data_IF_588734797757
#
_entry.id   IF_588734797757
#
_cell.length_a   1.000
_cell.length_b   1.000
_cell.length_c   1.000
_cell.angle_alpha   90.00
_cell.angle_beta   90.00
_cell.angle_gamma   90.00
#
_symmetry.space_group_name_H-M   'P 1'
#
loop_
_entity.id
_entity.type
_entity.pdbx_description
1 polymer ?
#
# COMPACT_ATOMS: atom_id res chain seq x y z
N UNK A 1 -16.60 -8.66 -7.10
CA UNK A 1 -15.11 -9.43 -8.05
C UNK A 1 -15.24 -8.53 -9.12
N UNK A 2 -14.25 -7.86 -9.58
CA UNK A 2 -14.31 -7.03 -10.77
C UNK A 2 -13.99 -8.24 -11.87
N UNK A 3 -14.96 -8.71 -12.82
CA UNK A 3 -15.18 -9.33 -14.04
C UNK A 3 -13.45 -9.30 -14.96
N UNK A 4 -12.50 -10.64 -14.49
CA UNK A 4 -11.28 -10.46 -15.43
C UNK A 4 -11.44 -10.49 -16.88
N UNK A 5 -12.94 -10.74 -17.48
CA UNK A 5 -12.82 -10.94 -18.72
C UNK A 5 -13.51 -9.69 -19.79
N UNK A 6 -13.41 -8.56 -19.19
CA UNK A 6 -13.56 -6.97 -20.34
C UNK A 6 -12.39 -6.92 -20.70
N UNK A 7 -12.44 -7.22 -22.32
CA UNK A 7 -11.24 -7.34 -23.07
C UNK A 7 -11.27 -5.43 -24.02
N UNK A 8 -11.86 -4.60 -23.81
CA UNK A 8 -11.48 -3.53 -24.31
C UNK A 8 -11.42 -2.70 -23.03
N UNK A 9 -10.35 -2.02 -23.24
CA UNK A 9 -9.74 -0.92 -22.40
C UNK A 9 -10.31 0.61 -22.92
N UNK A 10 -11.37 1.13 -22.56
CA UNK A 10 -11.90 2.12 -22.90
C UNK A 10 -11.20 3.34 -22.60
N UNK A 11 -9.76 3.84 -22.21
CA UNK A 11 -8.89 4.76 -21.71
C UNK A 11 -9.01 5.33 -20.25
N UNK A 12 -10.46 4.76 -19.53
CA UNK A 12 -10.39 5.45 -18.41
C UNK A 12 -8.81 5.06 -17.12
N UNK A 13 -8.37 6.37 -16.62
CA UNK A 13 -7.68 5.90 -15.70
C UNK A 13 -7.96 5.62 -14.52
N UNK A 14 -9.39 5.93 -13.89
CA UNK A 14 -9.57 5.45 -12.63
C UNK A 14 -9.57 3.62 -12.73
N UNK A 15 -10.30 3.21 -14.12
CA UNK A 15 -10.77 1.76 -13.95
C UNK A 15 -9.81 1.00 -14.07
N UNK A 16 -8.36 1.74 -14.79
CA UNK A 16 -6.95 1.34 -15.34
C UNK A 16 -6.62 1.07 -13.32
N UNK A 17 -6.43 2.19 -12.27
CA UNK A 17 -6.35 2.27 -10.94
C UNK A 17 -6.79 0.99 -10.03
N UNK A 18 -8.34 0.64 -10.39
CA UNK A 18 -9.24 0.19 -9.95
C UNK A 18 -8.36 -1.97 -9.90
N UNK A 19 -8.02 -1.82 -11.44
CA UNK A 19 -7.93 -3.39 -12.19
C UNK A 19 -6.70 -3.30 -11.40
N UNK A 20 -5.86 -2.88 -11.06
CA UNK A 20 -4.72 -2.52 -9.88
C UNK A 20 -4.41 -3.55 -8.75
N UNK A 21 -4.99 -2.33 -7.71
CA UNK A 21 -5.02 -2.83 -6.67
C UNK A 21 -6.86 -1.56 -5.96
N UNK A 22 -7.98 -1.92 -6.42
CA UNK A 22 -8.57 -1.43 -6.05
C UNK A 22 -9.80 -2.30 -5.41
N UNK A 23 -9.12 -2.70 -4.23
CA UNK A 23 -9.72 -3.66 -3.30
C UNK A 23 -9.48 -3.47 -1.98
N UNK A 24 -10.36 -3.71 -0.64
CA UNK A 24 -9.50 -2.78 0.62
C UNK A 24 -8.52 -3.71 1.01
N UNK A 25 -8.08 -4.86 0.55
CA UNK A 25 -6.90 -5.92 1.10
C UNK A 25 -5.54 -5.25 0.63
N UNK A 26 -5.46 -4.91 -0.95
CA UNK A 26 -4.14 -4.20 -1.49
C UNK A 26 -4.03 -2.49 -0.93
N UNK A 27 -4.76 -2.29 -0.41
CA UNK A 27 -4.46 -0.35 0.37
C UNK A 27 -3.94 -0.97 1.88
N UNK A 28 -4.57 -2.00 2.27
CA UNK A 28 -3.92 -2.08 3.50
C UNK A 28 -2.50 -2.75 3.42
N UNK A 29 -2.39 -3.70 2.64
CA UNK A 29 -0.56 -3.97 2.47
C UNK A 29 0.03 -3.06 2.19
N UNK A 30 -0.67 -2.52 0.51
CA UNK A 30 0.63 -1.02 0.38
C UNK A 30 0.86 0.10 1.98
N UNK A 31 -0.26 0.14 2.23
CA UNK A 31 -0.48 1.01 3.68
C UNK A 31 0.94 0.59 4.51
N UNK A 32 0.89 -1.09 4.81
CA UNK A 32 1.66 -1.31 5.51
C UNK A 32 2.81 -1.27 5.23
N UNK A 33 2.90 -1.66 4.04
CA UNK A 33 4.39 -1.72 3.42
C UNK A 33 4.91 0.05 3.28
N UNK A 34 4.01 0.99 3.38
CA UNK A 34 4.77 2.19 3.20
C UNK A 34 4.64 2.88 4.42
N UNK A 35 4.31 2.40 5.52
CA UNK A 35 4.34 3.69 6.50
C UNK A 35 4.12 2.74 7.93
N UNK A 36 4.26 1.46 8.21
CA UNK A 36 4.55 0.75 9.17
C UNK A 36 5.54 -0.41 9.14
N UNK A 37 6.32 0.15 8.18
CA UNK A 37 8.05 -0.87 7.87
C UNK A 37 7.63 -2.17 7.87
N UNK A 38 6.69 -3.01 7.32
CA UNK A 38 5.88 -4.18 7.64
C UNK A 38 6.34 -5.04 6.01
N UNK A 39 6.88 -6.23 6.12
CA UNK A 39 7.93 -7.08 5.21
C UNK A 39 7.81 -7.83 4.97
N UNK A 40 7.24 -8.76 6.17
CA UNK A 40 7.07 -10.43 5.90
C UNK A 40 5.80 -10.81 5.76
N UNK A 41 5.14 -12.00 5.23
CA UNK A 41 4.13 -12.68 5.41
C UNK A 41 3.55 -12.22 6.62
N UNK A 42 4.29 -12.35 7.74
CA UNK A 42 3.08 -12.96 8.81
C UNK A 42 2.70 -11.40 9.87
N UNK A 43 3.67 -10.57 9.57
CA UNK A 43 3.55 -9.45 10.06
C UNK A 43 1.81 -8.42 9.32
N UNK A 44 1.16 -9.04 8.12
CA UNK A 44 0.18 -8.32 7.64
C UNK A 44 -0.66 -9.25 7.95
N UNK A 45 -0.48 -10.58 8.78
CA UNK A 45 -1.84 -11.49 8.87
C UNK A 45 -2.00 -10.78 10.77
N UNK A 46 -0.88 -10.76 11.54
CA UNK A 46 -0.60 -9.66 13.13
C UNK A 46 -1.19 -7.80 12.82
N UNK A 47 -1.71 -7.72 11.81
CA UNK A 47 -2.06 -6.31 11.09
C UNK A 47 -3.09 -5.93 12.02
N UNK A 48 -4.05 -6.76 13.30
CA UNK A 48 -5.27 -6.53 13.56
C UNK A 48 -6.25 -6.12 12.42
N UNK A 49 -6.30 -6.55 11.31
CA UNK A 49 -6.80 -6.16 9.85
C UNK A 49 -7.82 -7.33 10.13
N UNK A 50 -7.78 -8.77 10.14
CA UNK A 50 -8.45 -9.63 10.09
C UNK A 50 -8.23 -10.38 8.14
N UNK A 51 -7.47 -10.40 7.60
CA UNK A 51 -7.27 -10.87 6.49
C UNK A 51 -6.78 -12.36 6.63
N UNK A 52 -7.25 -12.85 5.89
CA UNK A 52 -7.41 -14.50 6.19
C UNK A 52 -6.10 -14.76 4.81
N UNK A 53 -5.27 -15.93 5.42
CA UNK A 53 -4.40 -16.27 4.81
C UNK A 53 -4.56 -16.50 3.47
N UNK A 54 -5.68 -16.63 3.00
CA UNK A 54 -5.85 -17.38 1.20
C UNK A 54 -5.88 -15.92 1.06
N UNK A 55 -6.73 -14.74 0.99
CA UNK A 55 -6.25 -13.79 1.09
C UNK A 55 -5.34 -12.99 0.73
N UNK A 56 -4.63 -12.87 1.74
CA UNK A 56 -3.38 -12.06 2.02
C UNK A 56 -2.45 -12.76 0.96
N UNK A 57 -2.61 -14.55 0.52
CA UNK A 57 -1.43 -14.61 -0.45
C UNK A 57 -2.18 -14.59 -2.46
N UNK A 58 -3.17 -14.49 -2.37
CA UNK A 58 -4.04 -14.06 -3.50
C UNK A 58 -3.50 -12.71 -3.53
N UNK A 59 -3.56 -11.34 -2.64
CA UNK A 59 -3.62 -9.97 -2.90
C UNK A 59 -2.39 -9.49 -3.19
N UNK A 60 -1.07 -10.48 -2.23
CA UNK A 60 0.73 -10.37 -2.67
C UNK A 60 0.69 -10.57 -3.96
N UNK A 61 0.47 -12.10 -4.46
CA UNK A 61 0.67 -12.17 -5.56
C UNK A 61 -0.23 -11.47 -6.76
N UNK A 62 -1.43 -10.87 -6.41
CA UNK A 62 -1.77 -9.69 -7.61
C UNK A 62 -1.14 -8.52 -7.54
N UNK A 63 -0.80 -7.62 -6.32
CA UNK A 63 0.09 -6.82 -6.33
C UNK A 63 1.56 -6.92 -7.04
N UNK A 64 2.05 -8.53 -7.33
CA UNK A 64 3.16 -8.71 -7.61
C UNK A 64 3.06 -8.62 -8.89
N UNK A 65 1.98 -9.75 -9.98
CA UNK A 65 1.52 -9.61 -11.13
C UNK A 65 1.60 -7.85 -11.70
N UNK A 66 1.03 -7.10 -11.22
CA UNK A 66 0.50 -6.22 -11.41
C UNK A 66 2.06 -4.82 -11.30
N UNK A 67 3.25 -5.28 -10.68
CA UNK A 67 4.33 -4.74 -10.27
C UNK A 67 4.51 -3.79 -9.65
N UNK A 68 3.23 -4.13 -8.48
CA UNK A 68 3.26 -3.02 -7.43
C UNK A 68 4.43 -3.08 -6.92
N UNK A 69 4.34 -4.18 -5.96
CA UNK A 69 5.24 -4.97 -5.25
C UNK A 69 6.29 -5.88 -5.77
N UNK A 70 7.21 -6.56 -5.09
CA UNK A 70 8.68 -6.90 -5.30
C UNK A 70 8.40 -7.80 -4.34
N UNK A 71 8.39 -9.70 -4.29
CA UNK A 71 8.99 -10.40 -3.59
C UNK A 71 10.19 -11.55 -3.52
N UNK A 72 11.44 -11.06 -2.94
CA UNK A 72 12.68 -11.56 -2.75
C UNK A 72 13.09 -12.47 -1.37
N UNK A 73 13.42 -13.53 -1.42
CA UNK A 73 14.07 -14.48 -0.57
C UNK A 73 14.90 -13.68 0.61
N UNK A 74 14.71 -13.20 1.77
CA UNK A 74 15.24 -12.95 2.61
C UNK A 74 16.64 -13.20 2.62
N UNK A 75 18.11 -12.59 2.82
CA UNK A 75 19.42 -13.09 2.31
C UNK A 75 19.99 -13.51 3.86
N UNK A 76 19.56 -12.51 5.04
CA UNK A 76 19.72 -12.80 6.39
C UNK A 76 18.90 -14.29 6.45
N UNK A 77 17.59 -14.08 6.78
CA UNK A 77 16.36 -15.17 7.56
C UNK A 77 15.93 -15.82 5.83
N UNK A 78 16.57 -17.09 5.54
CA UNK A 78 16.27 -17.68 4.41
C UNK A 78 15.05 -18.37 4.38
N UNK A 79 14.53 -18.64 5.37
CA UNK A 79 12.96 -19.09 5.59
C UNK A 79 11.64 -18.55 4.73
N UNK A 80 12.56 -17.01 4.92
CA UNK A 80 11.40 -15.96 4.98
C UNK A 80 11.50 -14.79 3.50
N UNK A 81 10.25 -14.73 2.85
CA UNK A 81 10.37 -13.45 2.00
C UNK A 81 9.81 -12.12 2.65
N UNK A 82 11.05 -11.46 1.76
CA UNK A 82 10.96 -9.98 1.82
C UNK A 82 10.07 -9.43 0.70
N UNK A 83 8.50 -8.38 1.06
CA UNK A 83 8.06 -7.64 0.50
C UNK A 83 8.17 -6.30 0.69
N UNK A 84 8.48 -5.78 -0.76
CA UNK A 84 8.83 -3.99 -0.96
C UNK A 84 8.07 -3.58 -1.69
N UNK A 85 7.11 -2.22 -1.97
CA UNK A 85 7.20 -1.56 -2.44
C UNK A 85 8.29 -1.81 -3.80
N UNK A 86 7.90 -1.57 -5.02
CA UNK A 86 8.16 -1.04 -6.37
C UNK A 86 8.44 0.50 -6.51
N UNK A 87 9.45 1.12 -7.57
CA UNK A 87 8.82 2.80 -7.81
C UNK A 87 7.08 2.44 -8.16
N UNK A 88 6.66 1.51 -8.77
CA UNK A 88 5.24 1.59 -9.29
C UNK A 88 4.30 1.84 -7.81
N UNK A 89 4.33 1.05 -7.57
CA UNK A 89 4.15 1.00 -5.80
C UNK A 89 4.13 2.26 -4.86
N UNK A 90 5.70 2.79 -5.04
CA UNK A 90 5.89 4.33 -4.25
C UNK A 90 4.98 5.22 -4.87
N UNK A 91 4.98 5.16 -6.21
CA UNK A 91 4.16 6.26 -6.50
C UNK A 91 2.62 6.77 -6.47
N UNK A 92 2.01 5.55 -5.17
CA UNK A 92 0.91 5.66 -4.63
C UNK A 92 0.89 6.51 -3.64
N UNK A 93 1.91 7.11 -3.11
CA UNK A 93 2.19 7.77 -1.89
C UNK A 93 1.32 9.02 -1.94
N UNK A 94 1.13 9.56 -3.07
CA UNK A 94 0.10 10.92 -3.09
C UNK A 94 -1.57 10.66 -3.07
N UNK A 95 -1.35 9.86 -3.31
CA UNK A 95 -2.70 9.42 -3.35
C UNK A 95 -3.37 8.53 -1.73
N UNK A 96 -2.59 7.88 -1.15
CA UNK A 96 -2.61 7.50 -0.22
C UNK A 96 -2.10 8.40 0.80
N UNK A 97 -1.82 9.37 1.08
CA UNK A 97 -2.01 11.01 1.74
C UNK A 97 -3.00 11.58 1.28
N UNK A 98 -3.54 11.55 0.37
CA UNK A 98 -4.86 12.70 -0.21
C UNK A 98 -6.22 11.57 0.59
N UNK A 99 -5.89 9.97 0.53
CA UNK A 99 -7.05 9.93 1.52
C UNK A 99 -7.05 9.75 2.85
N UNK A 100 -5.89 9.78 3.29
CA UNK A 100 -5.25 9.76 4.71
C UNK A 100 -6.17 10.90 5.27
N UNK A 101 -5.72 12.55 4.68
CA UNK A 101 -6.23 13.62 4.80
C UNK A 101 -7.43 13.82 4.73
N UNK A 102 -8.29 13.06 3.45
CA UNK A 102 -9.85 13.07 3.80
C UNK A 102 -9.94 12.16 4.67
N UNK A 103 -9.27 11.25 5.03
CA UNK A 103 -10.23 10.26 6.49
C UNK A 103 -10.53 10.96 7.43
N UNK A 104 -9.09 12.30 7.65
CA UNK A 104 -9.18 12.86 9.24
C UNK A 104 -10.75 14.14 9.44
N UNK A 105 -11.03 14.36 7.96
CA UNK A 105 -12.00 15.50 7.95
C UNK A 105 -13.13 14.27 8.11
N UNK A 106 -13.47 13.42 7.97
CA UNK A 106 -14.84 12.67 8.08
C UNK A 106 -14.66 11.35 8.98
N UNK A 107 -13.56 10.99 9.65
CA UNK A 107 -13.66 9.76 10.42
C UNK A 107 -13.32 10.30 12.23
N UNK A 108 -14.42 10.61 13.05
CA UNK A 108 -14.49 10.75 14.41
C UNK A 108 -13.36 10.12 15.14
N UNK A 109 -13.22 8.54 14.69
CA UNK A 109 -12.33 7.94 15.41
C UNK A 109 -11.39 7.77 14.64
N UNK A 110 -10.24 9.09 13.62
CA UNK A 110 -9.47 8.57 13.13
C UNK A 110 -8.13 8.06 14.06
N UNK A 111 -7.44 7.46 13.99
CA UNK A 111 -5.98 7.08 14.76
C UNK A 111 -4.97 7.62 14.10
N UNK A 112 -4.79 8.94 13.20
CA UNK A 112 -3.62 9.66 12.41
C UNK A 112 -3.46 10.42 13.81
N UNK A 113 -2.25 10.85 13.81
CA UNK A 113 -1.64 11.73 14.36
C UNK A 113 -2.16 13.36 13.84
N UNK A 114 -2.25 14.27 15.15
CA UNK A 114 -2.13 15.35 14.21
C UNK A 114 -1.47 16.20 13.68
N UNK A 115 -0.04 15.98 14.45
CA UNK A 115 0.95 16.62 14.25
C UNK A 115 1.64 15.78 12.61
N UNK A 116 1.11 14.91 12.47
CA UNK A 116 0.89 14.29 11.12
C UNK A 116 0.74 14.79 9.84
N UNK A 117 -0.86 15.44 9.95
CA UNK A 117 -1.84 15.68 9.68
C UNK A 117 -1.25 16.81 9.35
N UNK A 118 -0.99 18.06 10.25
CA UNK A 118 -0.26 19.28 9.87
C UNK A 118 0.68 19.28 9.06
N UNK A 119 1.89 18.22 9.38
CA UNK A 119 2.81 18.50 8.20
C UNK A 119 2.32 18.10 6.80
N UNK A 120 1.61 17.32 6.68
CA UNK A 120 0.81 16.73 5.65
C UNK A 120 -0.02 17.78 5.11
N UNK A 121 -0.76 18.80 5.63
CA UNK A 121 -1.06 19.71 5.17
C UNK A 121 -0.48 21.23 4.86
N UNK A 122 0.67 21.56 5.61
CA UNK A 122 1.14 22.45 5.32
C UNK A 122 2.59 22.79 5.16
N UNK A 123 3.35 20.96 4.93
CA UNK A 123 4.54 20.87 4.22
C UNK A 123 4.37 19.15 3.44
N UNK A 124 3.48 19.33 2.74
CA UNK A 124 3.04 17.48 1.94
C UNK A 124 4.58 17.23 1.13
N UNK A 125 5.19 18.33 0.27
CA UNK A 125 6.47 17.96 -0.09
C UNK A 125 7.73 17.39 0.69
N UNK A 126 7.91 18.22 1.52
CA UNK A 126 8.71 17.57 2.44
C UNK A 126 8.55 16.18 3.24
N UNK A 127 7.33 16.40 3.72
CA UNK A 127 6.75 15.12 4.33
C UNK A 127 6.95 13.81 3.38
N UNK A 128 5.84 14.11 2.01
CA UNK A 128 6.67 13.27 0.90
C UNK A 128 8.44 12.68 0.40
N UNK A 129 9.14 13.79 1.10
CA UNK A 129 10.84 13.08 0.69
C UNK A 129 11.30 12.84 2.03
N UNK A 130 10.50 13.13 3.33
CA UNK A 130 10.98 12.46 4.14
C UNK A 130 10.87 10.88 4.20
N UNK A 131 9.29 10.35 4.07
CA UNK A 131 8.81 9.37 3.49
C UNK A 131 9.45 8.07 2.80
N UNK A 132 9.69 8.86 1.60
CA UNK A 132 10.62 8.35 0.53
C UNK A 132 12.10 7.72 0.89
N UNK A 133 12.57 9.16 1.59
CA UNK A 133 14.21 8.11 2.55
C UNK A 133 14.01 7.21 2.90
N UNK A 134 13.05 7.47 4.30
CA UNK A 134 12.56 6.08 4.89
C UNK A 134 12.46 4.74 4.18
N UNK A 135 11.85 4.82 3.02
CA UNK A 135 11.74 3.36 2.05
C UNK A 135 13.03 3.06 1.55
N UNK A 136 13.82 3.69 1.38
CA UNK A 136 14.98 3.72 0.72
C UNK A 136 15.88 3.22 1.71
N UNK A 137 15.71 3.14 2.48
CA UNK A 137 16.75 3.42 3.76
C UNK A 137 16.96 1.82 4.26
N UNK A 138 16.23 0.77 3.84
CA UNK A 138 15.77 -0.59 4.28
C UNK A 138 16.03 -1.61 3.16
#
# INVERSE_FOLDING_TARGET
MVDKKTKEWSGCPVRFGMSQFGDKWSFLIIRDLMFKGRKYYNEFLESGEGISTNILASRLADLEENGLVTKRQDTIKRSKYVYALTEKGIALMPMMLAMIDWAEKYDDKTEVPSDFIEELRHQPEALRQKLLKSLKSD
#
